data_IF_349192916048
#
_entry.id   IF_349192916048
#
_cell.length_a   1.000
_cell.length_b   1.000
_cell.length_c   1.000
_cell.angle_alpha   90.00
_cell.angle_beta   90.00
_cell.angle_gamma   90.00
#
_symmetry.space_group_name_H-M   'P 1'
#
loop_
_entity.id
_entity.type
_entity.pdbx_description
1 polymer ?
#
# COMPACT_ATOMS: atom_id res chain seq x y z
N UNK A 1 0.55 -2.94 -19.98
CA UNK A 1 0.81 -4.47 -18.53
C UNK A 1 0.80 -4.02 -17.39
N UNK A 2 -0.24 -4.88 -16.54
CA UNK A 2 0.11 -5.22 -15.31
C UNK A 2 1.59 -5.36 -14.73
N UNK A 3 2.55 -5.16 -14.32
CA UNK A 3 3.86 -5.98 -13.74
C UNK A 3 3.09 -6.92 -12.51
N UNK A 4 3.62 -6.15 -11.74
CA UNK A 4 3.49 -7.06 -10.12
C UNK A 4 2.51 -6.08 -9.22
N UNK A 5 1.62 -7.27 -8.50
CA UNK A 5 0.89 -7.08 -7.61
C UNK A 5 1.25 -6.75 -6.33
N UNK A 6 1.46 -6.33 -5.00
CA UNK A 6 2.08 -6.63 -4.11
C UNK A 6 1.11 -6.76 -3.03
N UNK A 7 1.15 -7.95 -2.73
CA UNK A 7 0.15 -8.88 -1.98
C UNK A 7 -0.21 -8.43 -0.69
N UNK A 8 -1.50 -8.38 -0.21
CA UNK A 8 -1.87 -7.57 0.90
C UNK A 8 -0.74 -8.17 2.26
N UNK A 9 -0.44 -9.26 2.22
CA UNK A 9 0.50 -9.84 2.80
C UNK A 9 1.82 -9.45 2.72
N UNK A 10 2.64 -9.21 2.01
CA UNK A 10 3.62 -8.68 1.70
C UNK A 10 3.75 -7.22 2.30
N UNK A 11 2.84 -6.34 1.99
CA UNK A 11 2.78 -5.68 1.99
C UNK A 11 2.55 -5.16 3.51
N UNK A 12 1.69 -6.42 4.92
CA UNK A 12 1.81 -6.12 6.09
C UNK A 12 3.16 -6.67 6.38
N UNK A 13 4.15 -7.16 6.14
CA UNK A 13 5.42 -7.52 6.39
C UNK A 13 6.17 -6.28 6.17
N UNK A 14 5.93 -5.61 4.98
CA UNK A 14 6.99 -4.48 5.04
C UNK A 14 6.51 -3.37 5.79
N UNK A 15 5.42 -3.30 5.72
CA UNK A 15 5.08 -2.06 7.36
C UNK A 15 5.53 -2.70 9.12
N UNK A 16 5.35 -4.33 9.22
CA UNK A 16 5.66 -4.56 10.03
C UNK A 16 7.33 -4.53 10.74
N UNK A 17 8.17 -4.40 9.59
CA UNK A 17 10.04 -4.64 9.16
C UNK A 17 10.25 -3.27 9.97
N UNK A 18 9.36 -2.46 8.90
CA UNK A 18 9.86 -0.94 9.20
C UNK A 18 9.45 -0.13 10.30
N UNK A 19 8.52 -0.34 10.43
CA UNK A 19 7.93 0.40 11.87
C UNK A 19 8.51 -0.68 13.17
N UNK A 20 9.36 -1.27 13.18
CA UNK A 20 10.13 -1.81 14.18
C UNK A 20 11.48 -0.84 14.38
N UNK A 21 11.80 -0.53 13.36
CA UNK A 21 12.96 0.17 13.22
C UNK A 21 12.85 1.56 13.04
N UNK A 22 11.58 2.33 12.55
CA UNK A 22 11.47 3.61 12.96
C UNK A 22 10.73 3.89 14.24
N UNK A 23 9.90 3.37 14.81
CA UNK A 23 9.41 3.35 15.98
C UNK A 23 10.63 3.92 17.28
N UNK A 24 11.51 3.01 17.06
CA UNK A 24 12.79 3.20 18.07
C UNK A 24 13.58 4.79 17.99
N UNK A 25 13.39 5.06 16.24
CA UNK A 25 14.21 6.41 16.10
C UNK A 25 13.28 7.94 16.31
N UNK A 26 11.66 7.53 15.99
CA UNK A 26 10.96 8.44 15.98
C UNK A 26 9.53 7.97 16.73
N UNK A 27 9.06 7.80 18.04
CA UNK A 27 8.11 6.93 18.63
C UNK A 27 7.35 8.25 18.90
N UNK A 28 7.53 9.65 18.98
CA UNK A 28 6.31 10.33 18.62
C UNK A 28 5.28 10.69 17.40
N UNK A 29 6.04 10.25 15.83
CA UNK A 29 5.83 10.41 14.62
C UNK A 29 4.50 9.52 14.60
N UNK A 30 5.69 8.03 15.09
CA UNK A 30 5.13 7.08 14.73
C UNK A 30 3.45 6.93 15.56
N UNK A 31 3.43 7.26 16.76
CA UNK A 31 1.99 7.54 17.14
C UNK A 31 1.22 8.88 17.02
N UNK A 32 1.39 9.88 16.25
CA UNK A 32 0.95 10.95 15.56
C UNK A 32 0.00 10.20 14.50
N UNK A 33 0.72 9.35 13.44
CA UNK A 33 0.57 8.41 12.36
C UNK A 33 -0.16 6.81 12.53
N UNK A 34 -0.07 6.47 13.60
CA UNK A 34 -1.10 5.44 13.94
C UNK A 34 -1.97 5.23 13.48
N UNK A 35 -2.94 6.39 13.40
CA UNK A 35 -4.75 5.98 12.79
C UNK A 35 -4.55 5.67 11.17
N UNK A 36 -3.36 6.46 10.87
CA UNK A 36 -3.07 6.40 9.18
C UNK A 36 -2.44 5.05 8.74
N UNK A 37 -1.64 4.54 9.44
CA UNK A 37 -1.00 3.33 9.40
C UNK A 37 -1.74 2.10 9.73
N UNK A 38 -2.78 2.15 10.37
CA UNK A 38 -3.34 1.39 11.00
C UNK A 38 -4.43 1.02 9.99
N UNK A 39 -4.94 2.16 9.36
CA UNK A 39 -6.09 1.95 8.12
C UNK A 39 -4.91 1.42 6.72
N UNK A 40 -4.07 1.77 6.76
CA UNK A 40 -3.12 1.22 5.67
C UNK A 40 -3.10 -0.23 5.99
N UNK A 41 -2.56 -0.68 6.93
CA UNK A 41 -2.42 -1.84 7.20
C UNK A 41 -3.46 -3.18 7.11
N UNK A 42 -4.96 -2.63 7.66
CA UNK A 42 -5.87 -3.24 6.97
C UNK A 42 -6.69 -3.20 5.58
N UNK A 43 -5.97 -2.24 4.61
CA UNK A 43 -6.34 -1.81 3.34
C UNK A 43 -6.12 -3.15 2.55
N UNK A 44 -6.74 -4.30 2.34
CA UNK A 44 -6.86 -5.16 1.23
C UNK A 44 -7.07 -4.90 -0.38
N UNK A 45 -6.32 -4.77 -1.12
CA UNK A 45 -6.41 -4.47 -2.41
C UNK A 45 -6.17 -5.63 -3.28
N UNK A 46 -5.86 -6.87 -2.75
CA UNK A 46 -5.58 -7.62 -3.93
C UNK A 46 -6.75 -8.42 -4.83
N UNK A 47 -7.99 -8.39 -4.15
CA UNK A 47 -9.36 -8.31 -5.09
C UNK A 47 -9.06 -7.38 -6.42
N UNK A 48 -8.78 -5.79 -5.75
CA UNK A 48 -8.51 -4.75 -6.62
C UNK A 48 -7.78 -5.68 -8.07
N UNK A 49 -6.68 -6.12 -7.85
CA UNK A 49 -5.47 -6.25 -8.68
C UNK A 49 -6.03 -7.35 -9.76
N UNK A 50 -7.08 -8.02 -9.22
CA UNK A 50 -7.69 -9.26 -10.42
C UNK A 50 -8.71 -8.42 -11.10
N UNK A 51 -9.80 -7.28 -10.90
CA UNK A 51 -10.37 -6.56 -11.00
C UNK A 51 -9.94 -5.88 -12.63
N UNK A 52 -8.86 -5.25 -12.11
CA UNK A 52 -7.88 -4.30 -13.33
C UNK A 52 -6.97 -5.01 -13.83
N UNK A 53 -6.74 -6.01 -14.04
CA UNK A 53 -5.88 -6.76 -14.71
C UNK A 53 -6.45 -6.77 -16.17
N UNK A 54 -7.41 -7.00 -16.45
CA UNK A 54 -7.95 -6.78 -17.68
C UNK A 54 -8.07 -5.72 -18.49
N UNK A 55 -8.08 -4.55 -17.98
CA UNK A 55 -8.30 -3.18 -18.38
C UNK A 55 -7.00 -2.84 -18.22
N UNK A 56 -5.98 -3.48 -17.98
CA UNK A 56 -4.13 -3.08 -18.61
C UNK A 56 -3.63 -3.35 -19.99
N UNK A 57 -3.61 -2.77 -21.04
CA UNK A 57 -2.86 -3.76 -22.18
C UNK A 57 -2.05 -4.91 -21.94
N UNK A 58 -1.65 -5.70 -23.10
CA UNK A 58 -0.72 -6.84 -22.83
C UNK A 58 0.39 -6.55 -23.41
N UNK A 59 0.36 -5.09 -23.93
CA UNK A 59 1.27 -4.63 -24.43
C UNK A 59 1.87 -3.22 -23.85
N UNK A 60 3.44 -2.73 -24.33
CA UNK A 60 3.86 -1.71 -23.78
C UNK A 60 4.60 -1.29 -22.78
N UNK A 61 4.80 -0.39 -22.11
CA UNK A 61 5.24 -0.51 -20.64
C UNK A 61 4.56 -0.53 -19.65
N UNK A 62 5.41 -1.36 -18.90
CA UNK A 62 4.35 -2.40 -17.36
C UNK A 62 4.04 -0.87 -16.28
N UNK A 63 2.52 -1.15 -15.89
CA UNK A 63 2.31 -0.27 -15.17
C UNK A 63 2.86 -0.66 -13.48
N UNK A 64 4.15 0.26 -12.77
CA UNK A 64 4.01 -0.50 -11.85
C UNK A 64 3.83 0.19 -10.11
N UNK A 65 4.01 -0.30 -9.40
CA UNK A 65 3.20 0.63 -8.27
C UNK A 65 2.26 0.94 -8.15
N UNK A 66 1.21 -0.12 -8.58
CA UNK A 66 -0.30 0.07 -8.85
C UNK A 66 -0.78 -0.08 -7.24
N UNK A 67 -0.75 -1.03 -6.90
CA UNK A 67 -1.37 -0.94 -4.88
C UNK A 67 -1.04 0.20 -3.98
N UNK A 68 0.69 0.61 -4.38
CA UNK A 68 1.14 1.69 -3.68
C UNK A 68 0.42 3.20 -4.11
N UNK A 69 0.09 3.38 -5.42
CA UNK A 69 -0.87 4.77 -5.82
C UNK A 69 -1.96 4.66 -5.18
N UNK A 70 -2.70 3.60 -5.23
CA UNK A 70 -3.93 3.40 -4.68
C UNK A 70 -3.40 3.75 -3.19
N UNK A 71 -3.06 3.07 -2.31
CA UNK A 71 -2.79 3.33 -0.50
C UNK A 71 -2.73 4.55 -0.57
N UNK A 72 -1.80 4.94 -1.67
CA UNK A 72 -1.32 6.95 -1.07
C UNK A 72 -2.82 7.52 -1.49
N UNK A 73 -3.28 7.28 -2.30
CA UNK A 73 -4.82 7.93 -2.82
C UNK A 73 -5.68 7.71 -1.84
N UNK A 74 -5.65 6.10 -1.15
CA UNK A 74 -6.67 6.04 -0.58
C UNK A 74 -6.31 7.01 1.30
N UNK A 75 -5.25 6.87 1.39
CA UNK A 75 -4.60 7.67 2.36
C UNK A 75 -4.46 9.07 2.81
N UNK A 76 -4.72 9.70 1.22
CA UNK A 76 -5.34 11.15 1.00
C UNK A 76 -6.80 11.70 1.90
N UNK A 77 -7.62 11.02 0.78
CA UNK A 77 -9.18 10.89 1.02
C UNK A 77 -9.55 10.75 1.82
N UNK A 78 -8.71 9.98 2.98
CA UNK A 78 -9.64 9.81 4.43
C UNK A 78 -8.91 10.03 5.65
N UNK A 79 -8.22 11.19 4.95
CA UNK A 79 -7.70 12.58 6.14
C UNK A 79 -9.12 13.32 6.12
N UNK A 80 -9.58 13.33 7.36
CA UNK A 80 -10.52 14.18 8.03
C UNK A 80 -10.30 14.43 9.41
#
# INVERSE_FOLDING_TARGET
MLKTWTSHAEYQQFIISNLSSFYKTFPKIIEELEPSISKLYCLDLDILGEILKPHYSNTGRPATLQPEIFRSFCLMLFQK
#
